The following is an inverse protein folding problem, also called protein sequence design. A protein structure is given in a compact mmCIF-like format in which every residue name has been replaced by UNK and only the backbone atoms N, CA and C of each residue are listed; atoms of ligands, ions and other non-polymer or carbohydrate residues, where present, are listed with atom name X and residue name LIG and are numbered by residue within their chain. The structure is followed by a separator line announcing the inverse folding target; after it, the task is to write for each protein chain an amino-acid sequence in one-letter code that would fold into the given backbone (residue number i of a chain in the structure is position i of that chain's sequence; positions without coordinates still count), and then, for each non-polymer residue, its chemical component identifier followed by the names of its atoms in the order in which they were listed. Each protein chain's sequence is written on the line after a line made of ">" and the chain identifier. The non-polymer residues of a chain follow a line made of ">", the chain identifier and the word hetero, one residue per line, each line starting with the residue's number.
data_IF_607439970121
#
_entry.id   IF_607439970121
#
_cell.length_a   1.000
_cell.length_b   1.000
_cell.length_c   1.000
_cell.angle_alpha   90.00
_cell.angle_beta   90.00
_cell.angle_gamma   90.00
#
_symmetry.space_group_name_H-M   'P 1'
#
loop_
_entity.id
_entity.type
_entity.pdbx_description
1 polymer ?
#
# COMPACT_ATOMS: atom_id res chain seq x y z
N UNK A 1 18.12 -5.61 18.18
CA UNK A 1 17.30 -5.08 16.65
C UNK A 1 17.33 -5.30 15.48
N UNK A 2 16.80 -6.60 14.78
CA UNK A 2 17.27 -6.78 12.82
C UNK A 2 16.86 -5.46 12.32
N UNK A 3 18.13 -5.02 11.61
CA UNK A 3 17.72 -4.27 10.38
C UNK A 3 17.54 -4.88 8.93
N UNK A 4 16.93 -4.96 8.54
CA UNK A 4 15.95 -5.31 7.44
C UNK A 4 16.82 -4.48 6.02
N UNK A 5 17.34 -4.96 4.99
CA UNK A 5 17.70 -4.44 4.43
C UNK A 5 16.26 -4.35 2.83
N UNK A 6 16.54 -3.65 2.06
CA UNK A 6 15.21 -3.00 1.30
C UNK A 6 14.54 -3.88 0.83
N UNK A 7 15.49 -5.02 0.52
CA UNK A 7 14.60 -6.52 -0.34
C UNK A 7 13.84 -7.57 0.48
N UNK A 8 14.10 -6.84 1.71
CA UNK A 8 13.35 -7.98 3.28
C UNK A 8 12.61 -7.36 3.48
N UNK A 9 12.68 -6.00 3.20
CA UNK A 9 10.97 -5.19 3.90
C UNK A 9 10.04 -5.27 2.56
N UNK A 10 9.22 -6.14 3.16
CA UNK A 10 8.00 -7.05 1.78
C UNK A 10 6.68 -6.44 2.78
N UNK A 11 6.08 -6.12 1.93
CA UNK A 11 4.02 -6.20 2.06
C UNK A 11 3.88 -7.23 1.45
N UNK A 12 2.31 -8.21 2.12
CA UNK A 12 2.14 -9.40 2.13
C UNK A 12 0.57 -9.13 2.16
N UNK A 13 -0.34 -8.72 1.04
CA UNK A 13 -1.91 -8.50 1.43
C UNK A 13 -2.51 -9.61 0.92
N UNK A 14 -3.35 -10.84 1.73
CA UNK A 14 -4.29 -11.81 1.63
C UNK A 14 -5.44 -11.49 2.09
N UNK A 15 -6.09 -12.17 1.10
CA UNK A 15 -7.76 -12.16 1.38
C UNK A 15 -8.50 -13.43 -0.15
N UNK A 16 -9.02 -13.97 0.29
CA UNK A 16 -10.19 -14.54 -0.61
C UNK A 16 -11.37 -14.15 -1.22
N UNK A 17 -12.09 -14.25 -1.95
CA UNK A 17 -13.37 -13.82 -2.73
C UNK A 17 -14.33 -14.12 -1.69
N UNK A 18 -14.22 -14.82 -0.64
CA UNK A 18 -15.08 -15.06 0.85
C UNK A 18 -15.13 -15.00 1.51
N UNK A 19 -14.04 -13.94 1.72
CA UNK A 19 -13.30 -13.38 3.09
C UNK A 19 -13.77 -11.44 3.05
N UNK A 20 -14.08 -10.89 4.49
CA UNK A 20 -14.80 -9.88 4.54
C UNK A 20 -13.92 -8.91 4.95
N UNK A 21 -12.76 -9.32 4.89
CA UNK A 21 -11.45 -8.95 5.82
C UNK A 21 -10.55 -9.17 4.95
N UNK A 22 -9.32 -8.35 4.96
CA UNK A 22 -8.15 -8.79 4.43
C UNK A 22 -6.66 -8.42 5.44
N UNK A 23 -5.90 -9.16 5.03
CA UNK A 23 -4.62 -9.32 6.15
C UNK A 23 -3.65 -8.54 5.55
N UNK A 24 -2.81 -7.60 6.47
CA UNK A 24 -1.92 -6.85 5.77
C UNK A 24 -0.90 -7.07 6.40
N UNK A 25 -0.10 -7.92 6.13
CA UNK A 25 1.66 -8.00 7.01
C UNK A 25 2.46 -7.23 6.03
N UNK A 26 3.09 -6.28 6.73
CA UNK A 26 4.09 -5.06 6.48
C UNK A 26 5.42 -4.54 7.12
N UNK A 27 6.81 -4.51 6.03
CA UNK A 27 7.60 -4.20 7.40
C UNK A 27 8.09 -2.51 6.95
N UNK A 28 7.19 -2.05 5.85
CA UNK A 28 6.93 -0.74 5.26
C UNK A 28 6.66 0.65 6.46
N UNK A 29 7.72 1.51 6.57
CA UNK A 29 7.25 2.39 7.98
C UNK A 29 6.15 3.32 7.07
N UNK A 30 5.99 3.66 6.49
CA UNK A 30 4.98 4.58 5.89
C UNK A 30 3.57 3.85 5.79
N UNK A 31 3.63 2.37 5.46
CA UNK A 31 2.08 1.57 5.76
C UNK A 31 2.20 1.15 7.27
N UNK A 32 2.93 0.88 7.74
CA UNK A 32 3.06 1.13 9.45
C UNK A 32 1.82 2.33 9.88
N UNK A 33 2.34 3.11 9.67
CA UNK A 33 2.41 4.01 10.35
C UNK A 33 0.47 4.50 9.94
N UNK A 34 0.72 4.33 8.66
CA UNK A 34 -1.01 4.39 8.05
C UNK A 34 -1.91 3.63 8.81
N UNK A 35 -1.38 1.91 9.18
CA UNK A 35 -2.35 1.48 9.64
C UNK A 35 -2.73 1.49 10.78
N UNK A 36 -1.83 2.03 11.75
CA UNK A 36 -1.52 2.29 13.17
C UNK A 36 -2.91 3.67 13.48
N UNK A 37 -2.62 4.47 12.50
CA UNK A 37 -3.29 5.84 12.38
C UNK A 37 -4.74 5.41 12.40
N UNK A 38 -5.28 4.25 11.52
CA UNK A 38 -6.10 3.87 10.55
C UNK A 38 -6.73 3.45 12.06
N UNK A 39 -6.16 2.46 12.74
CA UNK A 39 -6.48 1.55 14.07
C UNK A 39 -7.31 2.58 14.98
N UNK A 40 -6.14 3.54 15.23
CA UNK A 40 -6.53 4.61 16.26
C UNK A 40 -8.18 5.14 15.56
N UNK A 41 -8.21 5.54 14.73
CA UNK A 41 -9.41 6.00 14.41
C UNK A 41 -10.52 5.07 14.10
N UNK A 42 -10.14 3.99 13.64
CA UNK A 42 -11.61 3.23 13.53
C UNK A 42 -11.18 1.60 14.06
N UNK A 43 -11.07 1.35 15.43
CA UNK A 43 -10.70 0.39 16.19
C UNK A 43 -11.61 -0.91 15.72
N UNK A 44 -13.16 -0.27 15.51
CA UNK A 44 -14.17 -1.37 15.29
C UNK A 44 -13.33 -1.94 13.54
N UNK A 45 -13.05 -1.21 12.78
CA UNK A 45 -13.08 -1.96 11.57
C UNK A 45 -11.52 -2.74 11.15
N UNK A 46 -10.52 -1.91 12.19
CA UNK A 46 -9.11 -2.26 11.79
C UNK A 46 -8.58 -3.42 13.25
N UNK A 47 -7.96 -4.38 13.09
CA UNK A 47 -7.69 -5.31 14.39
C UNK A 47 -6.14 -5.15 13.93
N UNK A 48 -5.27 -5.17 14.93
CA UNK A 48 -3.84 -5.10 14.96
C UNK A 48 -3.70 -6.74 15.41
N UNK A 49 -3.49 -7.55 14.87
CA UNK A 49 -2.73 -9.18 14.75
C UNK A 49 -1.63 -9.60 15.69
N UNK A 50 -0.92 -9.17 14.78
CA UNK A 50 0.72 -9.34 15.48
C UNK A 50 1.59 -7.97 14.98
N UNK A 51 3.21 -7.70 15.98
CA UNK A 51 3.84 -7.15 16.03
C UNK A 51 5.08 -8.01 16.38
N UNK A 52 5.62 -8.34 14.88
CA UNK A 52 7.16 -9.42 14.72
C UNK A 52 8.22 -7.86 15.38
N UNK A 53 9.31 -8.92 16.02
CA UNK A 53 10.69 -8.33 16.73
C UNK A 53 11.78 -7.49 15.30
N UNK A 54 11.32 -8.16 14.38
CA UNK A 54 11.89 -6.91 13.20
C UNK A 54 11.12 -5.52 12.99
N UNK A 55 10.10 -5.28 13.87
CA UNK A 55 9.31 -4.39 13.43
C UNK A 55 8.18 -4.49 12.30
N UNK A 56 8.01 -5.80 11.65
CA UNK A 56 6.90 -5.81 10.72
C UNK A 56 5.68 -5.93 11.78
N UNK A 57 4.29 -5.38 11.60
CA UNK A 57 3.31 -5.61 11.89
C UNK A 57 2.47 -6.47 10.96
N UNK A 58 1.30 -6.79 11.54
CA UNK A 58 0.25 -7.63 10.75
C UNK A 58 -1.37 -7.04 11.35
N UNK A 59 -1.74 -6.62 10.56
CA UNK A 59 -3.60 -5.68 10.68
C UNK A 59 -4.57 -6.22 9.86
N UNK A 60 -5.55 -6.67 10.36
CA UNK A 60 -7.02 -7.20 9.55
C UNK A 60 -7.96 -5.65 9.39
N UNK A 61 -8.06 -5.52 8.03
CA UNK A 61 -8.99 -4.70 7.57
C UNK A 61 -9.88 -4.36 6.38
N UNK A 62 -11.17 -3.89 6.32
CA UNK A 62 -11.87 -4.55 5.42
C UNK A 62 -11.79 -4.96 4.31
N UNK A 63 -11.88 -5.72 3.36
CA UNK A 63 -11.45 -6.13 2.16
C UNK A 63 -11.74 -4.73 1.29
N UNK A 64 -12.97 -4.53 1.47
CA UNK A 64 -12.81 -3.18 0.72
C UNK A 64 -12.26 -1.99 0.52
N UNK A 65 -10.95 -1.65 2.13
CA UNK A 65 -10.26 -1.08 1.41
C UNK A 65 -9.05 -1.13 0.57
N UNK A 66 -8.99 -2.78 0.23
CA UNK A 66 -7.73 -3.37 -0.58
C UNK A 66 -8.07 -2.88 -1.83
N UNK A 67 -7.64 -1.58 -2.81
CA UNK A 67 -7.87 -1.46 -4.06
C UNK A 67 -6.16 -1.17 -4.51
N UNK A 68 -6.41 -1.57 -6.21
CA UNK A 68 -5.12 -1.19 -6.84
C UNK A 68 -5.69 0.32 -7.79
N UNK A 69 -4.78 1.22 -7.49
CA UNK A 69 -5.19 2.64 -7.61
C UNK A 69 -4.16 3.07 -8.63
N UNK A 70 -3.70 3.72 -9.62
CA UNK A 70 -3.05 4.27 -10.48
C UNK A 70 -2.62 5.49 -9.66
N UNK A 71 -1.36 5.83 -9.35
CA UNK A 71 -0.65 7.02 -9.12
C UNK A 71 -1.40 8.53 -9.08
N UNK A 72 -1.72 8.58 -8.03
CA UNK A 72 -2.40 9.84 -7.26
C UNK A 72 -2.36 10.94 -8.78
N UNK A 73 -2.99 11.43 -9.43
CA UNK A 73 -3.36 12.43 -10.51
C UNK A 73 -3.06 13.81 -10.40
N UNK A 74 -2.09 14.21 -10.66
CA UNK A 74 -1.68 15.73 -10.38
C UNK A 74 -2.49 16.88 -11.56
N UNK A 75 -2.50 18.19 -11.11
CA UNK A 75 -2.80 19.07 -12.11
C UNK A 75 -2.94 18.88 -13.83
N UNK A 76 -3.73 19.66 -14.61
CA UNK A 76 -4.08 19.28 -15.46
C UNK A 76 -2.34 19.68 -16.20
N UNK A 77 -2.65 20.72 -16.36
CA UNK A 77 -1.34 20.98 -16.99
C UNK A 77 0.18 19.97 -16.92
N UNK A 78 0.32 19.58 -15.37
CA UNK A 78 1.31 18.36 -15.47
C UNK A 78 0.75 16.97 -16.00
N UNK A 79 -0.78 16.60 -16.27
CA UNK A 79 -0.94 15.88 -16.65
C UNK A 79 -0.75 15.42 -18.60
N UNK A 80 -0.82 17.03 -19.06
CA UNK A 80 -0.69 17.16 -20.58
C UNK A 80 0.90 17.23 -20.70
N UNK A 81 1.93 17.87 -19.80
CA UNK A 81 2.91 17.46 -19.62
C UNK A 81 3.56 15.64 -19.92
N UNK A 82 3.00 15.34 -19.37
CA UNK A 82 3.29 13.62 -18.86
C UNK A 82 2.93 12.97 -20.12
N UNK A 83 1.55 13.51 -20.61
CA UNK A 83 1.13 12.77 -21.94
C UNK A 83 1.23 13.34 -22.96
N UNK A 84 2.17 14.52 -23.44
CA UNK A 84 3.63 14.44 -24.62
C UNK A 84 4.43 14.02 -24.23
N UNK A 85 5.11 13.70 -23.28
CA UNK A 85 6.34 12.86 -22.71
C UNK A 85 6.25 11.25 -23.15
N UNK A 86 4.87 11.20 -23.18
CA UNK A 86 4.20 9.76 -23.09
C UNK A 86 4.06 9.55 -25.32
N UNK A 87 3.66 10.45 -25.51
CA UNK A 87 3.82 10.41 -26.92
C UNK A 87 5.02 10.35 -27.62
N UNK A 88 5.71 11.13 -27.32
CA UNK A 88 7.11 11.49 -27.69
C UNK A 88 7.66 10.25 -27.62
N UNK A 89 7.55 9.28 -26.62
CA UNK A 89 8.70 8.13 -26.35
C UNK A 89 7.79 7.21 -27.35
N UNK A 90 6.37 7.00 -27.37
CA UNK A 90 5.60 5.80 -29.01
C UNK A 90 6.35 6.62 -29.78
N UNK A 91 6.36 7.89 -30.45
CA UNK A 91 7.25 7.92 -31.79
C UNK A 91 8.57 7.92 -31.76
N UNK A 92 9.12 7.26 -30.76
CA UNK A 92 10.62 7.17 -30.72
C UNK A 92 10.93 5.05 -30.90
N UNK A 93 9.63 4.62 -30.18
CA UNK A 93 9.13 3.36 -30.26
C UNK A 93 8.93 2.86 -31.20
N UNK A 94 8.11 3.48 -32.48
CA UNK A 94 7.32 2.93 -33.58
C UNK A 94 8.09 2.91 -34.75
#
# INVERSE_FOLDING_TARGET
>A
MAVLSREERETIILYTEADDCAEVYTNNKKMINRLAKLYAERPEEVEKIREADTGAVTYTVPRDWIKVVPKRRVSEEHRAALADRLAAMRSIQS
#
